data_IF_588747186879
#
_entry.id   IF_588747186879
#
_cell.length_a   1.000
_cell.length_b   1.000
_cell.length_c   1.000
_cell.angle_alpha   90.00
_cell.angle_beta   90.00
_cell.angle_gamma   90.00
#
_symmetry.space_group_name_H-M   'P 1'
#
loop_
_entity.id
_entity.type
_entity.pdbx_description
1 polymer ?
#
# COMPACT_ATOMS: atom_id res chain seq x y z
N UNK A 1 36.22 63.42 42.49
CA UNK A 1 35.46 63.07 40.81
C UNK A 1 34.44 62.50 40.83
N UNK A 2 33.28 62.20 40.46
CA UNK A 2 31.82 62.17 39.44
C UNK A 2 30.65 61.79 40.69
N UNK A 3 30.27 63.42 40.62
CA UNK A 3 28.65 63.26 39.98
C UNK A 3 28.04 61.62 40.06
N UNK A 4 26.55 61.33 40.40
CA UNK A 4 25.46 62.18 40.49
C UNK A 4 24.58 60.86 40.62
N UNK A 5 23.48 62.31 41.35
CA UNK A 5 22.17 61.95 41.08
C UNK A 5 21.23 60.92 41.43
N UNK A 6 20.69 60.69 42.73
CA UNK A 6 18.98 60.38 43.46
C UNK A 6 18.43 60.32 41.79
N UNK A 7 17.15 59.39 41.76
CA UNK A 7 16.17 59.49 40.73
C UNK A 7 14.79 58.98 41.85
N UNK A 8 13.76 60.09 41.39
CA UNK A 8 12.69 59.76 42.82
C UNK A 8 11.68 58.46 42.17
N UNK A 9 10.98 57.32 42.88
CA UNK A 9 9.92 56.75 42.70
C UNK A 9 8.61 57.32 41.70
N UNK A 10 7.96 56.66 40.71
CA UNK A 10 6.76 57.16 39.95
C UNK A 10 6.01 55.59 39.64
N UNK A 11 4.84 56.12 39.45
CA UNK A 11 3.41 54.54 39.58
C UNK A 11 3.29 53.51 38.53
N UNK A 12 2.40 52.86 39.39
CA UNK A 12 2.69 51.38 38.54
C UNK A 12 1.51 51.78 37.09
N UNK A 13 2.38 51.37 36.25
CA UNK A 13 1.57 51.33 34.68
C UNK A 13 0.45 49.93 34.51
N UNK A 14 -0.39 50.57 34.41
CA UNK A 14 -1.62 49.49 34.33
C UNK A 14 -1.63 48.21 33.24
N UNK A 15 -2.13 47.33 33.51
CA UNK A 15 -2.31 45.99 32.62
C UNK A 15 -2.90 46.85 31.48
N UNK A 16 -2.38 46.86 30.22
CA UNK A 16 -2.76 46.75 28.92
C UNK A 16 -1.81 46.52 27.62
N UNK A 17 -2.07 45.00 26.46
CA UNK A 17 -1.33 44.45 26.03
C UNK A 17 -1.23 42.99 26.61
N UNK A 18 -1.96 42.18 25.87
CA UNK A 18 -2.51 42.32 24.64
C UNK A 18 -3.64 40.59 24.20
N UNK A 19 -3.87 40.51 23.55
CA UNK A 19 -4.55 39.52 22.84
C UNK A 19 -4.06 38.46 21.88
N UNK A 20 -3.18 37.76 22.50
CA UNK A 20 -2.88 36.27 21.60
C UNK A 20 -3.35 35.85 20.94
N UNK A 21 -4.12 36.26 19.83
CA UNK A 21 -5.09 35.64 19.32
C UNK A 21 -4.09 34.24 18.32
N UNK A 22 -4.15 33.12 19.34
CA UNK A 22 -3.66 31.93 18.76
C UNK A 22 -4.22 31.13 17.89
N UNK A 23 -3.66 31.56 16.45
CA UNK A 23 -4.18 31.07 15.62
C UNK A 23 -3.96 29.69 15.82
N UNK A 24 -5.13 28.55 15.76
CA UNK A 24 -5.26 27.17 15.55
C UNK A 24 -5.59 26.89 13.96
N UNK A 25 -4.11 26.59 13.63
CA UNK A 25 -3.84 26.10 12.21
C UNK A 25 -4.87 24.71 12.49
N UNK A 26 -5.69 24.89 11.75
CA UNK A 26 -6.95 23.74 11.92
C UNK A 26 -6.06 21.97 11.02
N UNK A 27 -5.19 21.34 11.46
CA UNK A 27 -4.61 20.44 10.88
C UNK A 27 -5.94 19.24 10.20
N UNK A 28 -6.14 20.24 8.98
CA UNK A 28 -6.99 18.99 7.86
C UNK A 28 -6.35 17.37 7.97
N UNK A 29 -7.56 16.82 8.48
CA UNK A 29 -7.37 15.39 8.41
C UNK A 29 -7.90 15.18 7.08
N UNK A 30 -6.32 14.52 6.44
CA UNK A 30 -6.77 13.87 5.07
C UNK A 30 -7.47 12.81 4.96
N UNK A 31 -8.99 13.30 5.21
CA UNK A 31 -9.72 11.74 5.04
C UNK A 31 -9.62 10.82 3.61
N UNK A 32 -8.25 9.94 3.40
CA UNK A 32 -8.33 9.41 2.64
C UNK A 32 -9.81 9.30 1.76
N UNK A 33 -10.03 9.50 0.85
CA UNK A 33 -11.31 9.36 0.49
C UNK A 33 -11.60 7.77 -0.12
N UNK A 34 -12.32 6.98 1.17
CA UNK A 34 -11.99 5.77 0.90
C UNK A 34 -12.76 5.63 -0.10
N UNK A 35 -12.56 4.84 -1.44
CA UNK A 35 -13.08 4.66 -3.09
C UNK A 35 -14.34 3.70 -2.91
N UNK A 36 -15.68 4.21 -2.28
CA UNK A 36 -16.67 3.09 -2.62
C UNK A 36 -16.46 2.66 -3.74
N UNK A 37 -16.71 1.16 -3.50
CA UNK A 37 -16.94 -0.38 -4.42
C UNK A 37 -17.84 0.38 -5.31
N UNK A 38 -17.80 0.51 -6.44
CA UNK A 38 -18.87 0.47 -7.34
C UNK A 38 -20.11 -0.58 -7.36
N UNK A 39 -21.12 -0.28 -7.55
CA UNK A 39 -22.16 -1.05 -7.25
C UNK A 39 -22.56 -2.15 -6.03
N UNK A 40 -21.70 -1.88 -5.13
CA UNK A 40 -22.01 -2.66 -4.05
C UNK A 40 -22.20 -1.67 -2.60
N UNK A 41 -22.71 -0.38 -2.99
CA UNK A 41 -23.20 0.96 -2.27
C UNK A 41 -24.57 0.10 -1.35
N UNK A 42 -25.11 -0.23 -2.34
CA UNK A 42 -26.80 -1.24 -1.56
C UNK A 42 -26.88 -2.06 -0.77
N UNK A 43 -25.43 -2.30 -0.32
CA UNK A 43 -25.12 -3.48 0.71
C UNK A 43 -24.99 -2.64 2.08
N UNK A 44 -24.44 -1.65 1.77
CA UNK A 44 -24.22 -0.67 3.41
C UNK A 44 -25.83 -0.73 4.33
N UNK A 45 -25.85 -1.33 5.53
CA UNK A 45 -26.57 -1.21 6.43
C UNK A 45 -27.25 -2.62 6.69
N UNK A 46 -26.96 -3.90 5.13
CA UNK A 46 -27.22 -5.01 4.87
C UNK A 46 -26.90 -5.32 6.56
N UNK A 47 -27.29 -6.42 7.13
CA UNK A 47 -26.65 -7.74 8.20
C UNK A 47 -25.67 -8.14 7.08
N UNK A 48 -24.70 -9.01 8.09
CA UNK A 48 -23.67 -9.01 7.81
C UNK A 48 -23.87 -10.92 6.51
N UNK A 49 -24.48 -11.35 6.97
CA UNK A 49 -24.78 -12.83 6.83
C UNK A 49 -25.69 -12.90 5.34
N UNK A 50 -26.46 -12.01 5.16
CA UNK A 50 -27.90 -11.26 4.40
C UNK A 50 -26.57 -10.34 3.20
N UNK A 51 -26.11 -10.05 3.67
CA UNK A 51 -24.66 -8.71 2.57
C UNK A 51 -23.40 -9.95 2.22
N UNK A 52 -23.00 -10.90 2.60
CA UNK A 52 -21.96 -11.84 2.38
C UNK A 52 -22.51 -13.02 1.10
N UNK A 53 -24.09 -13.68 1.47
CA UNK A 53 -24.89 -14.26 0.02
C UNK A 53 -24.99 -13.00 -1.17
N UNK A 54 -24.93 -11.83 -1.10
CA UNK A 54 -25.32 -11.09 -2.15
C UNK A 54 -24.08 -10.60 -2.67
N UNK A 55 -23.46 -10.83 -2.51
CA UNK A 55 -21.65 -10.77 -2.74
C UNK A 55 -21.03 -11.96 -3.56
N UNK A 56 -21.38 -12.88 -2.65
CA UNK A 56 -21.12 -14.33 -3.72
C UNK A 56 -22.16 -14.77 -4.86
N UNK A 57 -23.27 -14.24 -4.61
CA UNK A 57 -24.16 -13.84 -6.15
C UNK A 57 -23.65 -13.10 -7.21
N UNK A 58 -23.27 -12.09 -6.40
CA UNK A 58 -22.27 -11.27 -7.53
C UNK A 58 -20.91 -11.70 -7.69
N UNK A 59 -20.46 -12.83 -7.73
CA UNK A 59 -19.20 -13.19 -7.78
C UNK A 59 -18.18 -12.49 -6.91
N UNK A 60 -18.38 -12.60 -6.02
CA UNK A 60 -17.02 -12.02 -4.83
C UNK A 60 -16.61 -13.11 -4.31
N UNK A 61 -15.62 -13.62 -3.77
CA UNK A 61 -15.14 -14.61 -3.25
C UNK A 61 -14.73 -14.11 -1.92
N UNK A 62 -14.76 -14.70 -0.32
CA UNK A 62 -14.20 -14.73 0.71
C UNK A 62 -12.57 -14.72 0.53
N UNK A 63 -12.04 -13.81 1.09
CA UNK A 63 -10.90 -13.93 0.85
C UNK A 63 -10.09 -14.26 2.94
N UNK A 64 -10.39 -13.46 3.47
CA UNK A 64 -10.13 -13.18 5.06
C UNK A 64 -10.54 -11.86 5.74
N UNK A 65 -10.44 -12.60 7.33
CA UNK A 65 -11.15 -11.41 7.89
C UNK A 65 -9.90 -10.81 8.85
N UNK A 66 -10.34 -9.79 9.26
CA UNK A 66 -9.59 -9.06 10.07
C UNK A 66 -10.50 -8.85 10.96
N UNK A 67 -10.13 -8.93 12.36
CA UNK A 67 -10.94 -8.66 13.97
C UNK A 67 -10.16 -8.54 14.75
N UNK A 68 -9.00 -7.52 14.15
CA UNK A 68 -7.94 -6.56 15.73
C UNK A 68 -8.40 -5.48 15.77
N UNK A 69 -9.51 -5.10 15.11
CA UNK A 69 -10.49 -3.76 15.61
C UNK A 69 -11.36 -4.06 16.25
N UNK A 70 -11.13 -4.09 17.31
CA UNK A 70 -12.21 -3.98 18.43
C UNK A 70 -13.37 -4.82 17.95
N UNK A 71 -14.83 -3.83 18.23
CA UNK A 71 -15.93 -3.94 17.55
C UNK A 71 -15.97 -4.39 16.34
N UNK A 72 -15.09 -3.93 15.77
CA UNK A 72 -15.54 -3.93 13.85
C UNK A 72 -14.80 -5.30 13.05
N UNK A 73 -15.27 -5.53 12.22
CA UNK A 73 -14.65 -6.48 11.26
C UNK A 73 -14.79 -6.06 10.13
N UNK A 74 -13.17 -6.17 9.75
CA UNK A 74 -12.95 -6.23 8.22
C UNK A 74 -13.32 -7.47 7.78
N UNK A 75 -13.79 -7.76 6.31
CA UNK A 75 -13.99 -8.92 5.48
C UNK A 75 -13.34 -8.75 4.47
N UNK A 76 -12.40 -9.40 3.41
CA UNK A 76 -11.64 -8.73 2.25
C UNK A 76 -12.07 -10.18 1.23
N UNK A 77 -12.55 -9.48 -0.08
CA UNK A 77 -13.42 -10.43 -0.78
C UNK A 77 -12.62 -10.04 -2.25
N UNK A 78 -12.28 -11.06 -3.24
CA UNK A 78 -12.25 -10.63 -4.55
C UNK A 78 -13.44 -10.92 -5.48
N UNK A 79 -13.52 -10.05 -6.59
CA UNK A 79 -14.36 -10.71 -7.43
C UNK A 79 -13.87 -11.56 -8.62
N UNK A 80 -14.38 -12.79 -8.63
CA UNK A 80 -13.55 -13.73 -9.82
C UNK A 80 -13.38 -13.58 -11.12
N UNK A 81 -14.64 -12.75 -11.76
CA UNK A 81 -14.38 -12.20 -12.91
C UNK A 81 -13.53 -10.71 -13.69
N UNK A 82 -13.17 -9.88 -12.32
CA UNK A 82 -12.52 -8.43 -12.42
C UNK A 82 -11.20 -8.55 -11.77
N UNK A 83 -11.37 -9.33 -10.82
CA UNK A 83 -9.85 -9.52 -10.24
C UNK A 83 -9.79 -8.33 -9.09
N UNK A 84 -11.23 -7.23 -8.77
CA UNK A 84 -11.33 -6.23 -7.84
C UNK A 84 -11.38 -7.06 -6.47
N UNK A 85 -10.41 -6.29 -5.84
CA UNK A 85 -10.32 -6.17 -4.39
C UNK A 85 -11.29 -5.32 -3.26
N UNK A 86 -12.07 -6.02 -2.45
CA UNK A 86 -13.39 -4.86 -1.22
C UNK A 86 -13.35 -5.36 -0.23
N UNK A 87 -12.98 -4.25 0.45
CA UNK A 87 -12.32 -4.32 1.98
C UNK A 87 -14.23 -3.84 2.76
N UNK A 88 -14.61 -4.98 3.29
CA UNK A 88 -16.30 -4.85 4.24
C UNK A 88 -15.92 -4.18 4.98
N UNK A 89 -16.26 -3.42 6.03
CA UNK A 89 -16.39 -2.93 7.21
C UNK A 89 -17.67 -3.47 7.91
N UNK A 90 -17.65 -4.21 8.70
CA UNK A 90 -18.61 -4.74 9.40
C UNK A 90 -18.86 -4.53 10.82
N UNK A 91 -19.81 -3.37 11.47
CA UNK A 91 -19.92 -2.66 13.04
C UNK A 91 -21.13 -3.06 13.37
N UNK A 92 -21.14 -3.55 14.12
CA UNK A 92 -22.25 -4.28 15.00
C UNK A 92 -23.63 -5.76 14.13
N UNK A 93 -22.39 -6.03 13.37
CA UNK A 93 -23.08 -7.22 12.62
C UNK A 93 -23.44 -6.64 11.29
N UNK A 94 -23.50 -5.31 11.26
CA UNK A 94 -24.28 -4.85 9.72
C UNK A 94 -22.81 -4.38 8.91
N UNK A 95 -22.87 -3.95 8.00
CA UNK A 95 -22.21 -3.63 6.99
C UNK A 95 -21.97 -2.17 7.06
N UNK A 96 -21.15 -1.51 7.40
CA UNK A 96 -20.93 -0.33 7.72
C UNK A 96 -20.49 0.80 6.42
N UNK A 97 -19.12 -0.03 5.92
CA UNK A 97 -18.65 0.59 3.95
C UNK A 97 -17.56 -0.66 3.48
N UNK A 98 -17.77 -0.39 2.47
CA UNK A 98 -17.47 -1.45 1.25
C UNK A 98 -16.67 -0.46 0.32
N UNK A 99 -15.49 -0.35 0.07
CA UNK A 99 -14.55 -0.20 -0.49
C UNK A 99 -13.69 -0.72 -1.14
N UNK A 100 -13.35 -0.13 -2.37
CA UNK A 100 -12.09 -1.00 -3.60
C UNK A 100 -11.18 -0.51 -2.26
N UNK A 101 -10.11 -1.66 -2.69
CA UNK A 101 -9.01 -1.84 -2.22
C UNK A 101 -7.72 -2.20 -2.99
N UNK A 102 -6.49 -2.10 -2.49
CA UNK A 102 -5.53 -2.87 -3.24
C UNK A 102 -5.51 -4.13 -3.65
N UNK A 103 -4.81 -4.99 -4.51
CA UNK A 103 -5.23 -6.41 -4.61
C UNK A 103 -4.40 -6.96 -3.72
N UNK A 104 -3.15 -6.92 -2.89
CA UNK A 104 -2.52 -7.72 -2.05
C UNK A 104 -3.48 -7.66 -0.86
N UNK A 105 -4.31 -6.43 -0.60
CA UNK A 105 -5.22 -7.09 0.95
C UNK A 105 -5.78 -7.78 0.83
N UNK A 106 -6.79 -8.91 -0.60
CA UNK A 106 -7.03 -9.62 -0.43
C UNK A 106 -6.49 -10.56 -0.49
N UNK A 107 -5.20 -10.80 -0.34
CA UNK A 107 -4.05 -12.30 -0.06
C UNK A 107 -3.67 -12.04 0.90
N UNK A 108 -3.74 -11.18 2.06
CA UNK A 108 -3.42 -11.54 3.38
C UNK A 108 -3.49 -12.67 3.73
N UNK A 109 -4.64 -12.94 3.61
CA UNK A 109 -5.44 -13.93 4.76
C UNK A 109 -5.86 -15.38 3.97
N UNK A 110 -5.62 -15.81 2.69
CA UNK A 110 -6.07 -16.96 2.40
C UNK A 110 -5.75 -17.89 3.12
N UNK A 111 -6.47 -18.85 3.61
CA UNK A 111 -5.90 -20.08 4.35
C UNK A 111 -5.45 -21.11 2.94
N UNK A 112 -5.34 -20.96 1.66
CA UNK A 112 -4.89 -21.84 0.75
C UNK A 112 -3.27 -21.09 0.38
N UNK A 113 -3.07 -20.02 1.29
CA UNK A 113 -2.20 -18.96 1.05
C UNK A 113 -1.35 -19.01 2.12
N UNK A 114 -0.99 -20.48 2.93
CA UNK A 114 -0.48 -20.20 4.09
C UNK A 114 0.79 -20.14 3.66
N UNK A 115 1.44 -18.97 3.67
CA UNK A 115 2.81 -18.62 3.93
C UNK A 115 4.08 -18.92 2.68
N UNK A 116 3.77 -18.31 1.05
CA UNK A 116 5.17 -17.77 1.04
C UNK A 116 5.64 -16.40 1.71
N UNK A 117 5.88 -16.71 2.30
CA UNK A 117 6.77 -14.94 3.06
C UNK A 117 7.02 -14.71 1.54
N UNK A 118 6.65 -13.85 1.13
CA UNK A 118 7.02 -12.98 -0.55
C UNK A 118 6.91 -11.66 0.43
N UNK A 119 7.84 -11.25 0.62
CA UNK A 119 8.12 -9.62 1.00
C UNK A 119 7.20 -8.88 0.29
N UNK A 120 6.14 -7.71 0.74
CA UNK A 120 5.24 -6.97 0.07
C UNK A 120 6.08 -6.55 -1.22
N UNK A 121 5.81 -6.45 -2.66
CA UNK A 121 7.06 -6.06 -3.60
C UNK A 121 6.75 -7.09 -4.76
N UNK A 122 6.85 -8.49 -4.55
CA UNK A 122 6.46 -9.26 -5.35
C UNK A 122 5.96 -9.09 -6.14
N UNK A 123 5.91 -9.56 -8.23
CA UNK A 123 4.83 -9.16 -8.91
C UNK A 123 4.46 -11.15 -9.36
N UNK A 124 2.86 -11.00 -8.31
CA UNK A 124 2.59 -12.42 -8.20
C UNK A 124 2.84 -12.91 -10.16
N UNK A 125 2.61 -12.56 -10.98
CA UNK A 125 2.77 -13.16 -12.24
C UNK A 125 4.16 -13.45 -12.22
N UNK A 126 5.41 -13.37 -11.62
CA UNK A 126 6.82 -13.68 -11.85
C UNK A 126 6.98 -14.36 -10.67
N UNK A 127 5.98 -14.69 -9.48
CA UNK A 127 6.01 -16.09 -8.34
C UNK A 127 6.84 -16.88 -8.41
N UNK A 128 6.48 -17.57 -9.46
CA UNK A 128 7.03 -18.88 -9.94
C UNK A 128 8.20 -19.15 -10.43
N UNK A 129 8.84 -18.00 -10.88
CA UNK A 129 10.25 -17.78 -11.15
C UNK A 129 11.19 -17.93 -9.89
N UNK A 130 10.88 -17.77 -8.88
CA UNK A 130 11.87 -17.88 -7.32
C UNK A 130 12.26 -19.37 -7.12
N UNK A 131 13.45 -19.43 -7.13
CA UNK A 131 14.17 -20.59 -7.18
C UNK A 131 14.82 -21.12 -8.40
N UNK A 132 14.48 -20.43 -9.39
CA UNK A 132 14.64 -20.74 -11.13
C UNK A 132 15.77 -20.32 -11.17
N UNK A 133 16.55 -21.25 -11.94
CA UNK A 133 18.31 -20.79 -12.13
C UNK A 133 18.24 -19.52 -13.16
N UNK A 134 18.79 -18.52 -12.87
CA UNK A 134 18.92 -17.34 -13.28
C UNK A 134 18.87 -17.76 -15.25
N UNK A 135 19.53 -18.59 -15.95
CA UNK A 135 19.74 -18.37 -17.43
C UNK A 135 17.94 -18.84 -17.92
N UNK A 136 17.26 -19.95 -17.19
CA UNK A 136 16.10 -20.33 -17.56
C UNK A 136 15.34 -19.20 -16.97
N UNK A 137 15.32 -18.99 -15.79
CA UNK A 137 14.04 -17.17 -15.56
C UNK A 137 14.52 -16.22 -16.94
N UNK A 138 15.66 -15.93 -16.91
CA UNK A 138 15.98 -15.01 -17.96
C UNK A 138 15.06 -15.68 -19.04
N UNK A 139 14.83 -16.28 -19.83
CA UNK A 139 14.12 -17.38 -21.37
C UNK A 139 12.58 -16.87 -20.67
N UNK A 140 12.99 -17.05 -19.35
CA UNK A 140 10.82 -17.42 -18.99
C UNK A 140 10.39 -15.98 -19.19
N UNK A 141 10.98 -14.88 -18.68
CA UNK A 141 11.02 -13.63 -18.80
C UNK A 141 10.81 -12.75 -20.03
N UNK A 142 11.96 -13.53 -21.55
CA UNK A 142 11.71 -12.94 -22.29
C UNK A 142 10.35 -13.51 -23.22
N UNK A 143 9.90 -15.21 -22.66
CA UNK A 143 8.98 -15.51 -23.45
C UNK A 143 7.72 -14.69 -22.74
N UNK A 144 7.51 -14.37 -21.68
CA UNK A 144 6.47 -13.66 -21.12
C UNK A 144 6.43 -11.73 -21.41
N UNK A 145 7.09 -11.78 -22.62
CA UNK A 145 7.06 -9.76 -22.92
C UNK A 145 7.95 -9.11 -21.97
N UNK A 146 8.86 -9.97 -21.11
CA UNK A 146 9.71 -8.68 -20.42
C UNK A 146 11.00 -8.14 -21.23
N UNK A 147 11.59 -7.25 -20.75
CA UNK A 147 12.77 -6.52 -21.70
C UNK A 147 13.83 -6.77 -20.82
N UNK A 148 15.06 -6.77 -20.51
CA UNK A 148 16.45 -6.77 -19.90
C UNK A 148 16.70 -5.08 -19.88
N UNK A 149 16.27 -4.45 -18.94
CA UNK A 149 16.78 -2.94 -18.87
C UNK A 149 17.98 -2.50 -18.74
N UNK A 150 18.47 -3.22 -16.98
CA UNK A 150 19.70 -2.90 -16.32
C UNK A 150 20.20 -3.90 -15.39
N UNK A 151 21.69 -3.72 -14.70
CA UNK A 151 21.91 -4.20 -13.97
C UNK A 151 22.95 -3.84 -13.04
N UNK A 152 22.71 -4.61 -11.62
CA UNK A 152 23.78 -4.11 -10.52
C UNK A 152 24.65 -4.98 -9.82
N UNK A 153 25.47 -5.07 -9.25
CA UNK A 153 26.45 -5.80 -8.49
C UNK A 153 25.73 -5.42 -7.19
N UNK A 154 25.58 -6.28 -6.42
CA UNK A 154 25.29 -6.59 -5.10
C UNK A 154 26.62 -7.32 -4.48
N UNK A 155 26.71 -6.85 -2.76
CA UNK A 155 27.37 -7.71 -2.08
C UNK A 155 27.28 -9.24 -2.04
N UNK A 156 26.01 -9.41 -1.91
CA UNK A 156 25.85 -11.22 -2.43
C UNK A 156 25.04 -11.86 -3.89
N UNK A 157 25.18 -11.01 -4.40
CA UNK A 157 24.20 -11.03 -5.89
C UNK A 157 23.97 -10.06 -6.62
N UNK A 158 23.45 -9.87 -7.24
CA UNK A 158 23.21 -9.37 -8.67
C UNK A 158 21.51 -9.46 -8.83
N UNK A 159 21.65 -7.81 -8.94
CA UNK A 159 19.95 -7.23 -9.34
C UNK A 159 19.61 -6.96 -10.87
N UNK A 160 18.86 -7.55 -11.38
CA UNK A 160 18.77 -7.01 -12.87
C UNK A 160 17.20 -6.37 -12.73
N UNK A 161 17.12 -5.21 -14.00
CA UNK A 161 15.81 -4.64 -13.74
C UNK A 161 15.32 -5.06 -15.35
N UNK A 162 13.71 -5.48 -15.55
CA UNK A 162 13.12 -6.09 -16.38
C UNK A 162 11.71 -4.77 -16.46
N UNK A 163 11.68 -4.63 -17.79
CA UNK A 163 10.45 -4.35 -18.46
C UNK A 163 9.34 -4.51 -19.26
N UNK A 164 8.31 -5.01 -18.85
CA UNK A 164 6.85 -5.70 -19.18
C UNK A 164 6.64 -4.91 -20.74
N UNK A 165 6.82 -5.19 -21.99
CA UNK A 165 6.24 -4.68 -22.89
C UNK A 165 5.04 -4.23 -23.07
N UNK A 166 4.02 -4.50 -22.36
CA UNK A 166 2.71 -3.93 -22.82
C UNK A 166 2.05 -2.95 -21.52
N UNK A 167 2.67 -3.41 -20.45
CA UNK A 167 2.19 -2.12 -19.06
C UNK A 167 3.48 -1.32 -18.89
N UNK A 168 4.57 -1.75 -19.32
CA UNK A 168 5.88 -0.88 -18.70
C UNK A 168 6.24 -0.88 -17.68
N UNK A 169 5.17 -2.14 -16.56
CA UNK A 169 5.98 -2.59 -15.66
C UNK A 169 7.82 -2.93 -14.90
N UNK A 170 7.53 -1.98 -14.17
CA UNK A 170 9.42 -2.11 -14.24
C UNK A 170 9.41 -3.13 -13.15
N UNK A 171 10.22 -4.59 -13.14
CA UNK A 171 10.45 -5.46 -12.11
C UNK A 171 12.03 -5.84 -11.53
N UNK A 172 12.49 -5.55 -10.44
CA UNK A 172 13.73 -5.96 -9.78
C UNK A 172 14.14 -7.38 -9.58
N UNK A 173 14.64 -8.03 -9.99
CA UNK A 173 15.31 -9.67 -9.65
C UNK A 173 16.39 -9.89 -9.42
N UNK A 174 16.61 -9.98 -8.36
CA UNK A 174 17.86 -10.68 -7.24
C UNK A 174 18.06 -11.76 -7.45
N UNK A 175 19.07 -12.50 -7.85
CA UNK A 175 19.94 -13.56 -8.28
C UNK A 175 21.58 -13.49 -7.35
N UNK A 176 21.25 -14.94 -6.61
CA UNK A 176 22.30 -15.34 -5.53
C UNK A 176 22.57 -16.67 -5.40
N UNK A 177 23.60 -16.95 -5.78
CA UNK A 177 24.10 -18.40 -5.98
C UNK A 177 23.42 -18.62 -7.18
N UNK A 178 23.35 -17.84 -8.10
CA UNK A 178 23.02 -18.59 -9.86
C UNK A 178 21.17 -18.96 -10.07
N UNK A 179 20.55 -18.72 -8.92
CA UNK A 179 19.39 -18.68 -8.44
C UNK A 179 18.65 -17.29 -8.52
N UNK A 180 17.04 -17.41 -9.08
CA UNK A 180 16.69 -15.85 -8.49
C UNK A 180 15.75 -15.93 -7.48
N UNK A 181 16.31 -15.09 -6.17
CA UNK A 181 16.19 -15.26 -4.37
C UNK A 181 14.60 -14.24 -4.16
N UNK A 182 14.72 -13.26 -4.78
CA UNK A 182 13.46 -12.11 -4.96
C UNK A 182 13.28 -11.77 -6.19
N UNK A 183 12.04 -11.38 -6.63
CA UNK A 183 11.70 -10.71 -7.93
C UNK A 183 10.42 -9.36 -7.21
N UNK A 184 10.83 -8.32 -7.73
CA UNK A 184 9.65 -7.28 -7.12
C UNK A 184 9.23 -6.18 -7.72
N UNK A 185 8.50 -5.57 -8.08
CA UNK A 185 7.84 -4.23 -8.42
C UNK A 185 8.68 -3.29 -8.70
N UNK A 186 9.67 -2.32 -9.01
CA UNK A 186 10.75 -1.61 -8.84
C UNK A 186 10.04 -0.26 -9.34
N UNK A 187 10.67 0.94 -8.77
CA UNK A 187 10.62 2.22 -9.31
C UNK A 187 11.19 2.37 -10.96
N UNK A 188 10.27 3.17 -11.72
CA UNK A 188 10.77 3.33 -12.79
C UNK A 188 12.11 3.29 -13.55
N UNK A 189 13.10 4.61 -12.77
CA UNK A 189 13.94 5.13 -12.53
C UNK A 189 15.35 3.91 -13.08
N UNK A 190 15.25 2.75 -11.95
CA UNK A 190 16.22 1.51 -12.12
C UNK A 190 16.28 0.83 -13.13
N UNK A 191 14.95 0.97 -14.20
CA UNK A 191 14.62 0.46 -15.40
C UNK A 191 15.54 1.53 -16.30
N UNK A 192 15.53 2.60 -16.22
CA UNK A 192 16.49 3.43 -16.96
C UNK A 192 17.44 2.75 -17.49
N UNK A 193 17.96 3.18 -18.89
CA UNK A 193 19.43 2.87 -19.37
C UNK A 193 20.65 3.73 -18.85
N UNK A 194 21.45 3.41 -18.55
CA UNK A 194 22.69 4.13 -17.86
C UNK A 194 22.98 5.50 -18.62
N UNK A 195 22.42 6.09 -18.85
CA UNK A 195 23.53 7.11 -19.86
C UNK A 195 22.23 8.60 -20.45
N UNK A 196 21.76 8.83 -19.92
CA UNK A 196 20.68 9.91 -19.74
C UNK A 196 20.93 11.03 -18.46
N UNK A 197 22.34 11.56 -18.69
CA UNK A 197 22.77 12.90 -17.84
C UNK A 197 23.49 13.25 -18.83
#
# INVERSE_FOLDING_TARGET
>A
MKYRFAFPTMPPVGWSLAIVGTLMLAIASNAQAQNPSPGLQDLVGARGRDGERILEERGYEFRWADKSSGSDVYTYWTNYSTGECVTVRTEEGRYASLVTAPAFDCDQGDPGHAQSTTPSGVDRRLADLIGVRASSGEQALEDRGYTYANGEQLDNGVATYWIEGSTGDCVEVITSNGVYTEIFEAEWYYCQPSGSQ
#
